data_IF_808577193851
#
_entry.id   IF_808577193851
#
_cell.length_a   1.000
_cell.length_b   1.000
_cell.length_c   1.000
_cell.angle_alpha   90.00
_cell.angle_beta   90.00
_cell.angle_gamma   90.00
#
_symmetry.space_group_name_H-M   'P 1'
#
loop_
_entity.id
_entity.type
_entity.pdbx_description
1 polymer ?
#
# COMPACT_ATOMS: atom_id res chain seq x y z
N UNK A 1 -1.44 11.16 10.52
CA UNK A 1 -1.16 11.59 9.77
C UNK A 1 -0.35 10.52 8.58
N UNK A 2 -1.10 9.78 7.45
CA UNK A 2 -0.62 9.05 6.68
C UNK A 2 0.94 9.04 5.87
N UNK A 3 1.48 8.26 5.09
CA UNK A 3 2.98 8.24 5.10
C UNK A 3 2.64 7.61 3.45
N UNK A 4 3.29 7.99 2.99
CA UNK A 4 3.50 7.38 1.09
C UNK A 4 5.24 6.85 0.95
N UNK A 5 5.74 5.83 0.38
CA UNK A 5 6.82 6.07 -0.03
C UNK A 5 6.84 4.77 -1.20
N UNK A 6 7.59 5.63 -2.42
CA UNK A 6 7.86 4.90 -3.80
C UNK A 6 9.23 4.90 -3.89
N UNK A 7 9.73 3.40 -4.83
CA UNK A 7 10.73 3.24 -5.53
C UNK A 7 10.56 2.78 -6.57
N UNK A 8 11.79 3.16 -7.15
CA UNK A 8 12.14 3.32 -8.94
C UNK A 8 13.59 2.70 -9.21
N UNK A 9 14.04 1.71 -9.37
CA UNK A 9 15.21 1.79 -9.07
C UNK A 9 15.79 -0.23 -9.50
N UNK A 10 17.10 -0.29 -9.35
CA UNK A 10 17.60 -1.41 -9.75
C UNK A 10 17.73 -2.56 -8.41
N UNK A 11 17.25 -2.19 -7.31
CA UNK A 11 17.45 -2.70 -6.06
C UNK A 11 16.28 -3.43 -5.82
N UNK A 12 16.46 -5.39 -5.01
CA UNK A 12 15.26 -5.40 -4.10
C UNK A 12 13.99 -4.00 -3.34
N UNK A 13 12.53 -4.02 -4.49
CA UNK A 13 11.71 -3.00 -3.96
C UNK A 13 11.42 -3.24 -2.46
N UNK A 14 11.11 -4.36 -1.37
CA UNK A 14 10.33 -4.91 -0.76
C UNK A 14 10.65 -4.33 0.68
N UNK A 15 12.08 -4.18 0.71
CA UNK A 15 12.88 -4.24 1.47
C UNK A 15 13.08 -2.56 1.94
N UNK A 16 12.83 -1.58 0.35
CA UNK A 16 13.42 -0.52 0.39
C UNK A 16 12.64 0.03 1.07
N UNK A 17 10.90 -0.39 0.60
CA UNK A 17 9.56 0.24 0.67
C UNK A 17 9.36 -0.60 2.41
N UNK A 18 9.66 -1.26 2.84
CA UNK A 18 9.56 -1.56 4.32
C UNK A 18 10.13 -0.52 4.95
N UNK A 19 11.53 -0.27 4.83
CA UNK A 19 12.27 0.34 5.56
C UNK A 19 12.06 1.82 5.43
N UNK A 20 11.50 2.34 4.35
CA UNK A 20 10.71 3.39 4.17
C UNK A 20 9.67 3.79 5.19
N UNK A 21 8.75 2.60 5.54
CA UNK A 21 7.45 2.97 5.65
C UNK A 21 7.52 3.12 7.31
N UNK A 22 8.81 2.26 7.91
CA UNK A 22 9.02 1.73 9.00
C UNK A 22 9.74 3.57 9.86
N UNK A 23 10.17 4.17 8.87
CA UNK A 23 10.21 5.71 8.81
C UNK A 23 9.02 6.59 9.16
N UNK A 24 8.27 6.15 8.57
CA UNK A 24 6.90 6.58 8.47
C UNK A 24 6.00 6.30 9.67
N UNK A 25 6.36 4.84 10.30
CA UNK A 25 5.45 4.36 11.54
C UNK A 25 5.05 5.27 12.29
N UNK A 26 5.69 6.70 13.00
CA UNK A 26 4.87 7.67 13.74
C UNK A 26 3.68 8.36 13.35
N UNK A 27 4.00 8.27 12.21
CA UNK A 27 2.79 8.68 11.40
C UNK A 27 1.52 8.35 11.21
N UNK A 28 1.20 6.97 11.14
CA UNK A 28 0.11 5.57 11.09
C UNK A 28 0.04 4.41 11.41
N UNK A 29 -0.66 3.75 12.12
CA UNK A 29 -0.48 2.45 12.63
C UNK A 29 -1.36 1.33 12.54
N UNK A 30 -2.77 1.96 12.06
CA UNK A 30 -3.91 1.09 11.64
C UNK A 30 -3.64 0.15 10.75
N UNK A 31 -3.14 0.67 9.68
CA UNK A 31 -3.28 -0.59 8.58
C UNK A 31 -1.90 -0.09 7.69
N UNK A 32 -1.15 -1.11 7.14
CA UNK A 32 -0.18 -0.69 5.63
C UNK A 32 -0.50 -1.54 4.70
N UNK A 33 0.46 -1.10 3.60
CA UNK A 33 0.79 -1.81 2.69
C UNK A 33 1.70 -1.73 1.17
N UNK A 34 1.96 -2.79 0.30
CA UNK A 34 2.56 -2.15 -0.63
C UNK A 34 2.61 -2.75 -1.66
N UNK A 35 2.29 -2.36 -2.93
CA UNK A 35 2.08 -2.69 -4.11
C UNK A 35 3.37 -2.77 -5.06
N UNK A 36 4.27 -3.70 -5.76
CA UNK A 36 5.28 -4.24 -6.32
C UNK A 36 5.22 -4.40 -7.88
N UNK A 37 5.93 -4.20 -8.74
CA UNK A 37 5.56 -4.61 -10.07
C UNK A 37 6.59 -6.01 -10.03
N UNK A 38 6.31 -7.00 -10.72
CA UNK A 38 6.56 -8.02 -10.98
C UNK A 38 6.36 -8.85 -12.11
N UNK A 39 7.43 -8.65 -13.30
CA UNK A 39 7.08 -8.86 -14.75
C UNK A 39 6.38 -7.90 -14.72
N UNK A 40 5.06 -8.27 -15.65
CA UNK A 40 4.09 -7.43 -16.38
C UNK A 40 2.51 -7.88 -15.20
N UNK A 41 2.88 -7.75 -13.93
CA UNK A 41 1.54 -8.17 -13.02
C UNK A 41 1.90 -7.00 -11.81
N UNK A 42 1.11 -6.51 -11.26
CA UNK A 42 1.22 -5.50 -9.98
C UNK A 42 0.89 -7.36 -8.96
N UNK A 43 1.69 -6.72 -8.05
CA UNK A 43 1.35 -7.94 -6.93
C UNK A 43 1.03 -6.40 -5.30
N UNK A 44 -0.26 -7.06 -5.01
CA UNK A 44 -0.42 -6.25 -3.78
C UNK A 44 -0.13 -7.06 -2.05
N UNK A 45 0.34 -6.63 -1.11
CA UNK A 45 0.46 -6.70 -0.25
C UNK A 45 -0.03 -6.12 1.26
N UNK A 46 -0.85 -6.03 1.81
CA UNK A 46 -1.54 -5.75 2.64
C UNK A 46 -1.92 -6.18 4.25
N UNK A 47 -1.59 -5.36 5.48
CA UNK A 47 -1.90 -6.12 7.01
C UNK A 47 -3.20 -4.70 7.68
N UNK A 48 -3.54 -5.42 8.61
CA UNK A 48 -4.07 -4.24 9.14
C UNK A 48 -3.14 -4.38 11.05
N UNK A 49 -3.19 -3.15 11.17
CA UNK A 49 -2.30 -2.64 12.68
C UNK A 49 -0.75 -2.43 12.21
N UNK A 50 0.01 -2.93 13.07
CA UNK A 50 1.33 -2.25 12.88
C UNK A 50 2.24 -3.12 11.30
N UNK A 51 3.41 -1.66 11.07
CA UNK A 51 4.15 -2.21 10.54
C UNK A 51 4.46 -4.00 10.36
N UNK A 52 4.67 -4.42 11.52
CA UNK A 52 5.13 -5.76 11.31
C UNK A 52 4.08 -7.17 10.86
N UNK A 53 2.76 -6.57 11.21
CA UNK A 53 2.15 -7.85 10.41
C UNK A 53 2.21 -7.09 9.24
N UNK A 54 2.42 -6.31 8.10
CA UNK A 54 2.94 -6.19 6.65
C UNK A 54 4.50 -6.80 7.00
N UNK A 55 5.34 -6.90 7.28
CA UNK A 55 6.42 -7.50 7.03
C UNK A 55 6.51 -9.22 7.37
N UNK A 56 5.63 -9.83 8.08
CA UNK A 56 4.84 -11.15 8.45
C UNK A 56 3.87 -12.07 7.10
N UNK A 57 3.58 -10.78 6.77
CA UNK A 57 2.29 -10.92 5.14
C UNK A 57 3.41 -11.21 4.27
N UNK A 58 4.63 -10.42 4.06
CA UNK A 58 5.50 -10.26 2.94
C UNK A 58 6.54 -11.57 2.86
N UNK A 59 6.79 -12.02 4.19
CA UNK A 59 7.77 -13.10 4.34
C UNK A 59 6.73 -14.65 3.56
N UNK A 60 5.64 -14.42 3.76
CA UNK A 60 5.05 -15.77 2.89
C UNK A 60 5.08 -15.97 1.66
N UNK A 61 5.27 -14.34 1.14
CA UNK A 61 4.99 -14.42 -0.48
C UNK A 61 6.28 -14.01 -1.01
N UNK A 62 7.48 -14.24 -0.27
CA UNK A 62 9.06 -13.52 -0.58
C UNK A 62 9.27 -14.34 -2.09
N UNK A 63 9.22 -15.30 -2.65
CA UNK A 63 9.68 -15.90 -3.59
C UNK A 63 8.76 -15.31 -4.97
N UNK A 64 7.64 -14.58 -4.74
CA UNK A 64 6.83 -14.28 -5.63
C UNK A 64 7.49 -12.62 -6.20
N UNK A 65 8.19 -11.90 -5.46
CA UNK A 65 8.22 -10.40 -5.37
C UNK A 65 10.23 -10.19 -5.33
N UNK A 66 10.87 -11.09 -5.34
CA UNK A 66 11.76 -10.79 -4.63
C UNK A 66 12.90 -10.24 -5.61
N UNK A 67 12.57 -10.28 -7.14
CA UNK A 67 13.41 -9.61 -8.20
C UNK A 67 12.40 -8.35 -8.56
N UNK A 68 11.49 -8.02 -7.89
CA UNK A 68 10.95 -6.34 -8.15
C UNK A 68 11.73 -5.16 -7.79
N UNK A 69 11.90 -4.76 -8.92
CA UNK A 69 12.81 -3.31 -8.30
C UNK A 69 11.86 -2.02 -8.58
N UNK A 70 10.34 -1.71 -8.61
CA UNK A 70 9.40 -1.17 -8.67
C UNK A 70 8.57 -1.32 -7.59
N UNK A 71 7.97 -0.14 -6.86
CA UNK A 71 7.10 -0.36 -6.58
C UNK A 71 6.73 1.02 -5.35
N UNK A 72 5.39 0.76 -4.91
CA UNK A 72 4.68 1.77 -3.53
C UNK A 72 4.14 1.50 -2.47
N UNK A 73 4.59 2.08 -1.09
CA UNK A 73 3.92 1.85 -0.07
C UNK A 73 3.45 2.90 0.55
N UNK A 74 2.38 2.64 1.53
CA UNK A 74 1.61 2.92 2.16
C UNK A 74 1.52 2.75 3.72
N UNK A 75 1.56 3.75 4.77
CA UNK A 75 1.04 3.80 6.00
C UNK A 75 -0.01 4.53 6.44
N UNK A 76 -1.48 3.73 6.80
CA UNK A 76 -2.69 4.24 7.01
C UNK A 76 -2.85 5.09 8.34
N UNK A 77 -3.24 5.95 8.69
CA UNK A 77 -4.03 6.83 9.67
C UNK A 77 -5.96 6.75 9.88
N UNK A 78 -6.54 5.38 9.85
CA UNK A 78 -7.96 6.05 9.37
C UNK A 78 -8.68 6.94 10.26
N UNK A 79 -9.15 7.78 8.98
CA UNK A 79 -9.88 8.62 9.50
C UNK A 79 -11.60 8.63 8.76
N UNK A 80 -11.68 7.80 7.56
CA UNK A 80 -12.79 7.18 6.75
C UNK A 80 -12.59 5.62 6.61
N UNK A 81 -13.62 4.68 7.11
CA UNK A 81 -13.67 3.68 7.00
C UNK A 81 -13.00 2.65 8.04
N UNK A 82 -13.58 1.79 8.90
CA UNK A 82 -12.54 0.99 9.67
C UNK A 82 -11.33 0.37 9.26
N UNK A 83 -9.76 -0.01 10.18
CA UNK A 83 -9.12 -0.44 9.48
C UNK A 83 -9.35 -1.83 9.20
N UNK A 84 -9.54 -2.29 7.75
CA UNK A 84 -9.62 -3.43 7.07
C UNK A 84 -8.44 -3.71 6.41
N UNK A 85 -8.33 -4.86 5.53
CA UNK A 85 -7.66 -5.10 4.48
C UNK A 85 -7.81 -4.33 2.97
N UNK A 86 -9.18 -4.43 2.60
CA UNK A 86 -10.04 -3.64 2.05
C UNK A 86 -9.79 -2.31 1.85
N UNK A 87 -9.82 -1.85 3.50
CA UNK A 87 -9.50 -0.40 3.18
C UNK A 87 -8.29 0.07 3.28
N UNK A 88 -7.25 -0.59 3.85
CA UNK A 88 -5.97 -0.74 3.51
C UNK A 88 -5.00 -0.20 2.31
N UNK A 89 -4.65 1.02 1.77
CA UNK A 89 -3.78 1.12 0.75
C UNK A 89 -2.49 0.40 0.52
N UNK A 90 -1.98 -0.03 -1.10
CA UNK A 90 -2.54 0.89 -1.91
C UNK A 90 -4.25 -0.21 -2.39
N UNK A 91 -4.92 1.00 -3.02
CA UNK A 91 -6.13 0.09 -4.36
C UNK A 91 -6.28 0.33 -5.07
N UNK A 92 -6.45 -0.66 -5.94
CA UNK A 92 -6.19 -1.11 -7.04
C UNK A 92 -8.01 -1.16 -7.93
N UNK A 93 -7.33 -0.54 -9.53
CA UNK A 93 -8.56 -0.77 -10.35
C UNK A 93 -9.40 -2.00 -10.45
N UNK A 94 -10.49 -1.93 -11.37
CA UNK A 94 -11.17 -3.47 -11.38
C UNK A 94 -10.01 -3.86 -12.41
N UNK A 95 -9.48 -3.00 -13.37
CA UNK A 95 -8.61 -3.22 -14.63
C UNK A 95 -7.28 -4.41 -14.01
N UNK A 96 -6.89 -4.15 -12.97
CA UNK A 96 -5.72 -4.88 -12.94
C UNK A 96 -4.36 -4.20 -13.02
N UNK A 97 -4.54 -2.78 -13.97
CA UNK A 97 -3.09 -2.16 -14.33
C UNK A 97 -3.44 -0.55 -13.25
N UNK A 98 -3.72 -0.68 -12.85
CA UNK A 98 -3.90 0.84 -11.88
C UNK A 98 -3.70 0.25 -10.42
N UNK A 99 -2.76 1.26 -9.40
CA UNK A 99 -2.62 1.02 -8.08
C UNK A 99 -2.15 2.69 -7.52
N UNK A 100 -3.03 2.88 -6.42
CA UNK A 100 -2.74 4.18 -6.03
C UNK A 100 -2.81 4.23 -4.61
N UNK A 101 -2.08 5.04 -3.64
CA UNK A 101 -1.89 5.35 -2.51
C UNK A 101 -2.31 6.98 -2.52
N UNK A 102 -2.56 7.61 -1.16
CA UNK A 102 -3.67 8.44 -0.95
C UNK A 102 -3.51 8.65 0.74
N UNK A 103 -2.53 10.35 0.39
CA UNK A 103 -2.92 10.93 1.54
C UNK A 103 -3.91 12.24 1.53
N UNK A 104 -4.62 12.21 2.38
CA UNK A 104 -5.33 13.36 1.95
C UNK A 104 -7.15 12.68 2.51
N UNK A 105 -8.04 14.01 1.94
CA UNK A 105 -9.28 13.89 1.87
C UNK A 105 -10.03 14.05 0.94
N UNK A 106 -10.75 13.44 0.52
CA UNK A 106 -11.57 13.43 -1.20
C UNK A 106 -12.62 14.46 -0.43
N UNK A 107 -13.14 15.38 -0.45
CA UNK A 107 -14.06 16.37 0.75
C UNK A 107 -15.13 15.48 -0.06
N UNK A 108 -15.52 15.97 -1.75
CA UNK A 108 -17.21 15.05 -2.43
C UNK A 108 -16.95 13.94 -2.70
N UNK A 109 -16.19 12.68 -1.55
CA UNK A 109 -16.32 11.47 -2.20
C UNK A 109 -17.59 11.10 -2.42
N UNK A 110 -18.62 11.26 -1.58
CA UNK A 110 -20.08 10.74 -1.48
C UNK A 110 -20.97 11.24 -3.24
N UNK A 111 -21.28 12.15 -3.13
CA UNK A 111 -21.10 13.03 -4.74
C UNK A 111 -19.97 11.93 -5.83
N UNK A 112 -18.94 12.01 -5.96
CA UNK A 112 -18.62 11.19 -7.10
C UNK A 112 -18.88 9.69 -7.14
N UNK A 113 -19.17 9.07 -5.86
CA UNK A 113 -19.49 7.73 -5.86
C UNK A 113 -21.05 7.50 -6.24
N UNK A 114 -22.03 8.95 -6.35
CA UNK A 114 -23.49 8.73 -6.76
C UNK A 114 -23.39 8.46 -8.26
N UNK A 115 -22.27 9.92 -8.70
CA UNK A 115 -22.40 10.03 -10.11
C UNK A 115 -21.90 8.70 -10.93
N UNK A 116 -20.98 8.03 -10.32
CA UNK A 116 -20.02 7.10 -11.15
C UNK A 116 -20.47 5.14 -11.09
N UNK A 117 -21.27 5.61 -9.80
CA UNK A 117 -22.67 4.33 -9.37
C UNK A 117 -23.24 3.48 -10.87
#
# INVERSE_FOLDING_TARGET
>A
MCGIVGYVGHKSVADILTDGLEQLEYRGYDSSGIAVMCEDKIKVYKAVGKLNNLKTELLQHKGEYEKATMGIGHIRWATHGAPTVLNAHPHTCSCGNLVLVHNGIIENYKELREELA
#
